data_IF_728837049554
#
_entry.id   IF_728837049554
#
_cell.length_a   1.000
_cell.length_b   1.000
_cell.length_c   1.000
_cell.angle_alpha   90.00
_cell.angle_beta   90.00
_cell.angle_gamma   90.00
#
_symmetry.space_group_name_H-M   'P 1'
#
loop_
_entity.id
_entity.type
_entity.pdbx_description
1 polymer ?
#
# COMPACT_ATOMS: atom_id res chain seq x y z
N UNK A 1 13.54 -7.49 -1.75
CA UNK A 1 14.78 -7.32 -0.84
C UNK A 1 14.88 -6.15 -0.17
N UNK A 2 15.11 -5.95 1.19
CA UNK A 2 15.37 -5.37 2.15
C UNK A 2 16.61 -5.15 2.77
N UNK A 3 17.04 -4.13 3.18
CA UNK A 3 18.54 -3.61 3.78
C UNK A 3 18.02 -2.68 5.03
N UNK A 4 17.49 -3.42 6.51
CA UNK A 4 17.05 -2.82 7.45
C UNK A 4 18.40 -2.01 7.79
N UNK A 5 19.49 -2.48 7.82
CA UNK A 5 20.90 -1.73 8.66
C UNK A 5 21.54 -1.25 7.44
N UNK A 6 21.34 -0.64 6.07
CA UNK A 6 22.02 -0.45 4.75
C UNK A 6 22.95 -1.34 4.50
N UNK A 7 23.60 -2.26 5.56
CA UNK A 7 24.67 -3.16 5.32
C UNK A 7 24.24 -4.01 4.14
N UNK A 8 23.29 -4.59 3.96
CA UNK A 8 22.96 -6.50 3.40
C UNK A 8 22.23 -6.49 2.78
N UNK A 9 21.83 -6.79 1.70
CA UNK A 9 20.53 -7.02 0.84
C UNK A 9 19.37 -8.02 1.34
N UNK A 10 18.64 -8.77 2.00
CA UNK A 10 18.42 -9.86 2.09
C UNK A 10 16.89 -9.86 1.32
N UNK A 11 16.57 -11.16 1.01
CA UNK A 11 15.27 -11.96 0.38
C UNK A 11 14.43 -11.69 1.88
N UNK A 12 13.37 -10.91 2.33
CA UNK A 12 12.04 -10.14 3.31
C UNK A 12 11.27 -11.94 3.55
N UNK A 13 11.40 -12.49 2.32
CA UNK A 13 10.75 -13.83 2.25
C UNK A 13 11.65 -15.03 3.51
N UNK A 14 12.71 -15.29 2.50
CA UNK A 14 13.79 -16.24 2.89
C UNK A 14 15.34 -16.08 3.97
N UNK A 15 15.26 -14.95 4.03
CA UNK A 15 16.22 -13.97 4.71
C UNK A 15 17.76 -14.60 3.75
N UNK A 16 17.77 -15.42 2.65
CA UNK A 16 18.74 -15.24 1.69
C UNK A 16 19.62 -13.86 1.60
N UNK A 17 20.50 -13.61 1.56
CA UNK A 17 21.94 -12.56 1.20
C UNK A 17 21.90 -12.46 -0.01
N UNK A 18 21.40 -11.14 -0.61
CA UNK A 18 21.68 -11.10 -2.09
C UNK A 18 23.19 -10.03 -2.14
N UNK A 19 24.40 -10.59 -2.78
CA UNK A 19 25.28 -9.68 -2.82
C UNK A 19 26.00 -9.45 -3.88
N UNK A 20 25.45 -9.79 -5.24
CA UNK A 20 25.73 -9.15 -5.99
C UNK A 20 24.59 -8.25 -6.83
N UNK A 21 23.90 -7.57 -6.29
CA UNK A 21 22.77 -6.54 -6.63
C UNK A 21 23.18 -5.87 -7.90
N UNK A 22 22.71 -5.70 -9.09
CA UNK A 22 22.33 -4.49 -10.03
C UNK A 22 21.00 -4.32 -10.26
N UNK A 23 20.97 -2.73 -10.85
CA UNK A 23 20.36 -2.48 -11.59
C UNK A 23 19.53 -3.18 -13.03
N UNK A 24 19.12 -3.81 -12.68
CA UNK A 24 18.63 -4.28 -14.71
C UNK A 24 18.80 -3.69 -15.89
N UNK A 25 18.18 -2.36 -15.40
CA UNK A 25 17.89 -1.71 -16.43
C UNK A 25 18.95 -0.80 -17.00
N UNK A 26 19.89 -0.76 -15.59
CA UNK A 26 21.01 0.59 -16.09
C UNK A 26 22.28 -0.10 -15.29
N UNK A 27 22.64 -1.11 -15.20
CA UNK A 27 23.81 -1.67 -14.72
C UNK A 27 24.50 -1.05 -12.96
N UNK A 28 23.60 0.23 -12.69
CA UNK A 28 23.80 0.93 -11.24
C UNK A 28 24.25 -0.45 -9.86
N UNK A 29 24.98 -0.56 -9.56
CA UNK A 29 25.05 -1.28 -8.04
C UNK A 29 24.30 0.05 -6.91
N UNK A 30 24.46 1.61 -7.35
CA UNK A 30 23.70 2.23 -6.06
C UNK A 30 22.30 1.89 -5.87
N UNK A 31 21.93 1.34 -4.84
CA UNK A 31 20.64 1.99 -3.87
C UNK A 31 20.41 2.83 -3.33
N UNK A 32 19.08 3.25 -3.56
CA UNK A 32 18.71 4.52 -2.56
C UNK A 32 17.36 4.29 -1.89
N UNK A 33 17.09 4.35 -1.02
CA UNK A 33 15.92 3.91 0.19
C UNK A 33 15.04 5.52 -0.64
N UNK A 34 14.27 4.42 -1.22
CA UNK A 34 12.76 5.62 -2.08
C UNK A 34 11.38 5.99 -1.30
N UNK A 35 11.73 5.54 0.23
CA UNK A 35 10.74 5.97 1.07
C UNK A 35 10.85 7.80 1.33
N UNK A 36 10.07 8.38 0.93
CA UNK A 36 10.33 9.67 1.06
C UNK A 36 8.89 9.74 2.38
N UNK A 37 9.02 9.75 3.57
CA UNK A 37 7.96 9.61 4.12
C UNK A 37 7.39 11.12 3.98
N UNK A 38 6.12 10.70 4.85
CA UNK A 38 5.24 12.33 4.15
C UNK A 38 5.58 13.28 4.83
N UNK A 39 6.64 13.76 5.75
CA UNK A 39 7.04 14.35 6.72
C UNK A 39 8.10 16.09 5.60
N UNK A 40 8.64 14.54 4.72
CA UNK A 40 9.62 15.05 3.96
C UNK A 40 8.69 15.74 2.09
N UNK A 41 7.73 15.13 2.47
CA UNK A 41 6.73 15.48 1.21
C UNK A 41 6.24 16.67 1.31
N UNK A 42 6.01 17.30 2.90
CA UNK A 42 5.36 18.19 3.54
C UNK A 42 6.35 19.40 2.96
N UNK A 43 7.62 19.18 3.46
CA UNK A 43 8.52 20.04 3.58
C UNK A 43 9.02 20.69 2.58
N UNK A 44 8.70 19.48 1.28
CA UNK A 44 9.43 20.07 0.01
C UNK A 44 8.26 20.71 -0.72
N UNK A 45 7.14 20.19 -0.10
CA UNK A 45 5.58 20.95 -0.91
C UNK A 45 5.76 22.46 -0.29
N UNK A 46 6.03 22.54 1.20
CA UNK A 46 6.20 23.99 1.39
C UNK A 46 7.03 25.06 1.04
N UNK A 47 8.22 24.31 0.63
CA UNK A 47 9.10 25.55 -0.38
C UNK A 47 8.72 25.54 -1.59
N UNK A 48 7.99 24.48 -2.53
CA UNK A 48 7.52 24.48 -3.72
C UNK A 48 6.39 25.82 -3.30
N UNK A 49 5.50 25.95 -3.01
CA UNK A 49 4.08 26.49 -2.33
C UNK A 49 4.11 27.47 -1.38
N UNK A 50 5.10 28.04 -1.12
CA UNK A 50 5.38 29.50 -0.16
C UNK A 50 4.12 30.33 0.40
N UNK A 51 3.67 30.31 -0.08
CA UNK A 51 1.90 30.89 -0.09
C UNK A 51 0.65 30.23 0.42
N UNK A 52 1.00 28.69 0.35
CA UNK A 52 -0.31 28.40 0.68
C UNK A 52 0.20 27.50 1.77
N UNK A 53 -0.70 26.91 2.68
CA UNK A 53 -0.58 26.28 4.06
C UNK A 53 -0.61 24.70 3.73
N UNK A 54 0.95 24.44 4.29
CA UNK A 54 0.80 22.92 4.27
C UNK A 54 0.00 22.26 5.28
N UNK A 55 -0.83 21.50 5.62
CA UNK A 55 -1.23 20.52 7.35
C UNK A 55 -0.80 19.24 6.77
N UNK A 56 -0.26 18.87 7.79
CA UNK A 56 -0.02 17.08 7.83
C UNK A 56 -0.91 16.44 9.10
N UNK A 57 -1.14 15.15 8.07
CA UNK A 57 -2.18 14.53 9.12
C UNK A 57 -1.28 13.11 8.77
N UNK A 58 -1.72 12.43 10.36
CA UNK A 58 -0.59 11.26 10.09
C UNK A 58 -0.18 10.67 11.84
N UNK A 59 0.85 9.85 11.51
CA UNK A 59 1.73 9.64 12.94
C UNK A 59 1.80 10.43 14.33
N UNK A 60 1.68 11.87 14.32
CA UNK A 60 2.10 12.37 14.89
C UNK A 60 0.74 12.90 15.41
N UNK A 61 -0.03 13.41 14.55
CA UNK A 61 -1.51 14.18 14.80
C UNK A 61 -2.41 13.75 13.72
N UNK A 62 -3.79 13.48 13.87
CA UNK A 62 -4.65 12.74 12.90
C UNK A 62 -5.34 14.30 13.05
N UNK A 63 -5.77 14.78 12.05
CA UNK A 63 -6.83 15.83 11.51
C UNK A 63 -7.96 14.94 11.19
N UNK A 64 -9.16 15.34 11.90
CA UNK A 64 -10.20 15.17 11.80
C UNK A 64 -11.04 15.70 10.50
N UNK A 65 -10.97 17.05 10.39
CA UNK A 65 -11.48 18.02 9.18
C UNK A 65 -10.69 19.04 8.65
N UNK A 66 -10.67 19.64 7.71
CA UNK A 66 -9.95 21.11 7.44
C UNK A 66 -11.27 21.72 6.57
N UNK A 67 -10.84 23.22 6.83
CA UNK A 67 -11.65 23.85 6.27
C UNK A 67 -12.08 24.54 5.02
N UNK A 68 -12.89 24.91 4.23
CA UNK A 68 -12.87 25.68 2.96
C UNK A 68 -12.17 26.34 2.21
N UNK A 69 -10.85 26.81 3.12
CA UNK A 69 -9.89 27.23 2.58
C UNK A 69 -8.45 26.27 1.67
N UNK A 70 -7.76 27.60 0.90
CA UNK A 70 -7.12 26.84 0.23
C UNK A 70 -5.84 26.45 0.96
N UNK A 71 -5.19 25.12 0.64
CA UNK A 71 -4.48 24.42 1.53
C UNK A 71 -3.98 23.00 0.62
N UNK A 72 -2.82 22.38 1.01
CA UNK A 72 -2.53 21.40 0.87
C UNK A 72 -2.31 20.56 2.05
N UNK A 73 -2.95 19.21 2.00
CA UNK A 73 -2.82 18.30 2.97
C UNK A 73 -2.06 16.95 2.57
N UNK A 74 -1.32 16.62 3.65
CA UNK A 74 -0.27 15.53 3.20
C UNK A 74 -0.59 14.71 4.27
N UNK A 75 -1.27 13.56 3.72
CA UNK A 75 -1.62 12.48 4.66
C UNK A 75 -1.23 11.37 4.36
N UNK A 76 -1.01 10.64 5.64
CA UNK A 76 -0.56 9.09 5.71
C UNK A 76 -1.97 8.21 4.98
N UNK A 77 -1.94 7.17 4.31
CA UNK A 77 -2.55 6.25 4.13
C UNK A 77 -3.83 6.03 5.21
N UNK A 78 -5.05 5.99 5.15
CA UNK A 78 -6.28 6.58 6.05
C UNK A 78 -6.23 7.33 7.08
N UNK A 79 -5.48 8.70 6.60
CA UNK A 79 -5.33 9.51 8.09
C UNK A 79 -5.96 11.17 6.89
N UNK A 80 -6.30 10.74 6.08
CA UNK A 80 -7.06 11.53 5.35
C UNK A 80 -8.10 12.53 6.06
N UNK A 81 -8.06 13.77 6.47
CA UNK A 81 -9.38 14.55 6.69
C UNK A 81 -10.44 15.10 5.68
N UNK A 82 -11.44 14.91 6.60
CA UNK A 82 -12.77 15.55 5.80
C UNK A 82 -12.37 16.92 4.92
N UNK A 83 -12.38 17.38 3.80
CA UNK A 83 -13.01 18.89 3.75
C UNK A 83 -14.30 19.41 3.53
N UNK A 84 -14.52 20.66 4.73
CA UNK A 84 -15.38 21.49 4.05
C UNK A 84 -15.45 21.35 2.13
N UNK A 85 -16.80 20.84 1.92
CA UNK A 85 -17.04 21.07 0.35
C UNK A 85 -15.93 20.44 -0.29
N UNK A 86 -15.50 19.80 0.18
CA UNK A 86 -14.71 18.33 -0.83
C UNK A 86 -13.53 18.96 -1.36
N UNK A 87 -12.24 17.83 -1.75
CA UNK A 87 -11.41 18.20 -2.07
C UNK A 87 -11.54 18.79 -3.40
N UNK A 88 -10.63 19.52 -3.89
CA UNK A 88 -10.90 20.07 -5.11
C UNK A 88 -9.67 19.08 -6.32
N UNK A 89 -8.77 18.01 -5.95
CA UNK A 89 -7.76 17.21 -6.43
C UNK A 89 -7.57 16.15 -4.93
N UNK A 90 -7.18 14.90 -5.60
CA UNK A 90 -6.68 14.00 -4.66
C UNK A 90 -4.89 13.57 -5.67
N UNK A 91 -3.45 13.67 -4.92
CA UNK A 91 -2.97 13.02 -5.50
C UNK A 91 -2.46 11.47 -4.91
N UNK A 92 -2.89 10.05 -5.09
CA UNK A 92 -1.96 9.28 -4.71
C UNK A 92 -0.45 8.77 -5.23
N UNK A 93 0.00 9.27 -3.99
CA UNK A 93 1.48 8.74 -4.26
C UNK A 93 1.85 7.43 -3.76
N UNK A 94 3.26 7.15 -4.39
CA UNK A 94 3.88 5.95 -3.95
C UNK A 94 2.68 4.96 -3.76
N UNK A 95 1.99 4.47 -4.90
CA UNK A 95 1.10 3.22 -5.48
C UNK A 95 2.18 1.44 -5.27
N UNK A 96 3.21 2.01 -5.70
CA UNK A 96 4.17 0.48 -5.59
C UNK A 96 4.32 0.80 -4.04
N UNK A 97 4.36 1.11 -3.10
CA UNK A 97 4.54 1.02 -1.71
C UNK A 97 3.65 -0.15 -0.90
N UNK A 98 2.42 0.76 -1.37
CA UNK A 98 1.18 -0.29 -0.94
C UNK A 98 1.14 -1.68 -1.96
N UNK A 99 1.33 -1.35 -3.12
CA UNK A 99 1.20 -2.78 -4.42
C UNK A 99 2.43 -3.82 -3.92
N UNK A 100 3.39 -3.23 -3.73
CA UNK A 100 4.84 -4.49 -3.09
C UNK A 100 4.75 -4.83 -1.97
N UNK A 101 3.66 -4.83 -1.23
CA UNK A 101 3.94 -5.34 0.42
C UNK A 101 3.72 -6.79 -0.04
N UNK A 102 4.07 -7.67 0.55
CA UNK A 102 4.03 -9.50 0.53
C UNK A 102 3.09 -9.81 1.27
N UNK A 103 1.51 -9.46 0.67
CA UNK A 103 0.53 -10.09 1.39
C UNK A 103 -0.48 -9.87 0.34
N UNK A 104 -1.38 -11.06 0.52
CA UNK A 104 -2.65 -11.52 -0.58
C UNK A 104 -3.43 -10.45 -0.84
N UNK A 105 -3.68 -9.27 0.24
CA UNK A 105 -4.33 -8.67 0.25
C UNK A 105 -3.67 -7.28 -0.51
N UNK A 106 -2.83 -7.24 -0.38
CA UNK A 106 -2.08 -5.92 -0.75
C UNK A 106 -2.80 -5.04 -1.68
N UNK A 107 -3.39 -5.46 -3.26
CA UNK A 107 -4.36 -4.95 -4.29
C UNK A 107 -5.83 -4.54 -3.89
N UNK A 108 -6.03 -5.00 -2.83
CA UNK A 108 -7.55 -4.81 -2.51
C UNK A 108 -7.55 -4.10 -1.34
N UNK A 109 -6.65 -3.46 -0.48
CA UNK A 109 -5.76 -2.56 0.66
C UNK A 109 -5.84 -1.38 -0.31
N UNK A 110 -4.54 -1.62 -1.13
CA UNK A 110 -4.31 -0.41 -1.96
C UNK A 110 -5.60 0.40 -2.24
N UNK A 111 -6.54 -0.32 -3.51
CA UNK A 111 -7.41 0.01 -4.06
C UNK A 111 -8.98 0.72 -2.89
N UNK A 112 -9.04 -0.11 -1.79
CA UNK A 112 -9.52 0.36 -0.58
C UNK A 112 -9.35 1.53 0.04
N UNK A 113 -7.60 2.18 0.10
CA UNK A 113 -7.45 2.93 0.45
C UNK A 113 -7.52 4.39 -0.81
N UNK A 114 -7.47 4.21 -2.07
CA UNK A 114 -7.46 4.96 -2.82
C UNK A 114 -8.86 4.94 -3.38
N UNK A 115 -9.44 4.55 -3.50
CA UNK A 115 -11.36 4.41 -3.46
C UNK A 115 -11.79 5.73 -1.94
N UNK A 116 -11.28 5.13 -0.77
CA UNK A 116 -11.92 6.28 0.41
C UNK A 116 -11.14 7.61 0.26
N UNK A 117 -9.97 7.89 -0.18
CA UNK A 117 -9.10 9.12 -0.27
C UNK A 117 -9.88 9.78 -1.94
N UNK A 118 -10.15 8.61 -2.65
CA UNK A 118 -10.85 9.22 -3.80
C UNK A 118 -12.53 9.90 -3.64
N UNK A 119 -12.88 9.43 -2.84
CA UNK A 119 -14.13 9.70 -2.38
C UNK A 119 -14.25 11.03 -1.41
N UNK A 120 -12.87 11.62 -0.70
CA UNK A 120 -12.90 12.86 -0.27
C UNK A 120 -12.60 13.80 -1.39
N UNK A 121 -12.75 13.91 -2.28
CA UNK A 121 -12.62 14.53 -4.20
C UNK A 121 -14.48 14.91 -4.12
N UNK A 122 -14.28 16.50 -4.47
CA UNK A 122 -15.50 16.72 -4.94
C UNK A 122 -15.85 16.13 -6.62
N UNK A 123 -17.13 15.74 -6.80
CA UNK A 123 -17.58 15.00 -7.80
C UNK A 123 -16.65 15.38 -9.44
N UNK A 124 -17.13 14.79 -10.41
CA UNK A 124 -16.69 15.27 -11.38
C UNK A 124 -17.38 16.85 -12.22
N UNK A 125 -18.50 16.56 -12.03
CA UNK A 125 -19.31 17.48 -12.31
C UNK A 125 -18.61 19.14 -11.54
N UNK A 126 -18.56 18.69 -10.33
CA UNK A 126 -17.61 19.98 -9.52
C UNK A 126 -16.68 20.23 -10.18
N UNK A 127 -15.74 19.84 -10.63
CA UNK A 127 -14.38 19.79 -11.08
C UNK A 127 -13.54 18.95 -10.43
N UNK A 128 -13.77 18.02 -9.27
CA UNK A 128 -12.83 17.33 -8.86
C UNK A 128 -11.92 15.87 -9.49
N UNK A 129 -10.68 16.27 -9.11
CA UNK A 129 -9.61 15.36 -10.21
C UNK A 129 -9.12 14.27 -9.12
N UNK A 130 -8.64 13.23 -9.88
CA UNK A 130 -7.85 11.82 -8.77
C UNK A 130 -6.29 11.72 -9.72
N UNK A 131 -5.43 11.88 -9.59
CA UNK A 131 -3.68 11.38 -9.37
C UNK A 131 -3.59 10.48 -9.57
N UNK A 132 -3.20 9.11 -9.82
CA UNK A 132 -2.77 8.45 -9.42
C UNK A 132 -1.02 7.99 -10.27
N UNK A 133 -0.05 7.76 -8.99
CA UNK A 133 1.10 7.88 -9.68
C UNK A 133 1.73 5.79 -9.34
N UNK A 134 1.37 5.19 -10.06
CA UNK A 134 1.66 3.70 -9.86
C UNK A 134 1.84 3.01 -11.44
N UNK A 135 2.29 1.93 -11.65
CA UNK A 135 2.18 1.07 -13.12
C UNK A 135 0.79 1.14 -13.49
N UNK A 136 0.30 1.67 -14.88
CA UNK A 136 -0.61 1.88 -15.30
C UNK A 136 -1.36 0.33 -15.28
N UNK A 137 -0.64 -1.04 -16.08
CA UNK A 137 -1.33 -1.94 -16.56
C UNK A 137 -1.91 -2.74 -14.99
N UNK A 138 -1.47 -2.32 -13.67
CA UNK A 138 -2.12 -2.90 -12.64
C UNK A 138 -3.46 -3.60 -12.21
N UNK A 139 -3.98 -4.56 -11.91
CA UNK A 139 -5.52 -4.59 -12.25
C UNK A 139 -6.09 -3.54 -11.13
N UNK A 140 -5.41 -3.08 -9.61
CA UNK A 140 -6.20 -2.15 -8.85
C UNK A 140 -6.37 -1.01 -9.86
N UNK A 141 -5.16 -0.59 -10.24
CA UNK A 141 -5.24 0.89 -10.89
C UNK A 141 -6.00 1.16 -11.81
N UNK A 142 -6.41 0.04 -12.33
CA UNK A 142 -7.37 0.05 -13.86
C UNK A 142 -8.71 -0.38 -12.68
N UNK A 143 -9.17 -0.62 -11.64
CA UNK A 143 -10.51 -0.69 -11.34
C UNK A 143 -10.32 0.82 -10.09
N UNK A 144 -9.51 1.52 -10.40
CA UNK A 144 -9.59 2.53 -9.50
C UNK A 144 -9.63 3.78 -10.63
N UNK A 145 -9.06 3.73 -11.69
CA UNK A 145 -9.48 4.46 -12.69
C UNK A 145 -11.22 4.62 -13.98
N UNK A 146 -11.11 3.18 -13.55
CA UNK A 146 -13.22 3.29 -14.27
C UNK A 146 -13.74 2.83 -13.35
N UNK A 147 -13.40 3.45 -11.81
CA UNK A 147 -14.37 2.94 -10.30
C UNK A 147 -15.27 2.23 -10.64
N UNK A 148 -14.73 0.78 -10.88
CA UNK A 148 -15.10 -0.95 -10.68
C UNK A 148 -14.19 -1.05 -9.30
N UNK A 149 -14.46 -1.25 -8.23
CA UNK A 149 -13.98 -1.95 -7.16
C UNK A 149 -15.19 -2.94 -6.90
N UNK A 150 -15.99 -2.98 -7.37
CA UNK A 150 -16.79 -4.07 -7.22
C UNK A 150 -16.27 -5.52 -8.14
N UNK A 151 -16.09 -4.82 -9.12
CA UNK A 151 -15.34 -5.77 -10.56
C UNK A 151 -14.29 -6.41 -10.16
N UNK A 152 -13.22 -5.51 -9.71
CA UNK A 152 -12.17 -5.85 -9.10
C UNK A 152 -12.10 -7.06 -8.13
N UNK A 153 -13.20 -6.77 -7.28
CA UNK A 153 -13.06 -7.65 -5.77
C UNK A 153 -13.89 -9.18 -6.40
N UNK A 154 -14.75 -9.13 -7.34
CA UNK A 154 -15.35 -10.17 -8.39
C UNK A 154 -13.97 -10.95 -8.62
N UNK A 155 -13.37 -10.40 -9.34
CA UNK A 155 -11.86 -10.87 -10.22
C UNK A 155 -11.12 -11.22 -9.10
N UNK A 156 -10.63 -10.78 -8.21
CA UNK A 156 -9.45 -11.15 -6.73
C UNK A 156 -10.16 -12.67 -6.20
N UNK A 157 -11.61 -12.51 -5.98
CA UNK A 157 -12.54 -13.57 -4.93
C UNK A 157 -12.33 -15.12 -6.06
N UNK A 158 -12.80 -14.88 -7.61
CA UNK A 158 -12.52 -15.92 -8.69
C UNK A 158 -10.84 -16.34 -8.61
N UNK A 159 -9.93 -15.84 -8.96
CA UNK A 159 -9.00 -16.20 -9.03
C UNK A 159 -8.33 -16.84 -7.29
N UNK A 160 -8.75 -16.33 -5.58
CA UNK A 160 -8.56 -17.26 -4.68
C UNK A 160 -9.32 -18.34 -4.85
N UNK A 161 -10.26 -18.30 -5.72
CA UNK A 161 -11.30 -19.89 -5.24
C UNK A 161 -10.33 -20.65 -6.54
N UNK A 162 -9.82 -20.20 -7.40
CA UNK A 162 -9.12 -21.01 -8.09
C UNK A 162 -7.78 -21.94 -7.65
N UNK A 163 -7.06 -20.91 -6.63
CA UNK A 163 -5.64 -21.16 -6.06
C UNK A 163 -6.17 -21.68 -4.44
N UNK A 164 -7.50 -21.77 -3.97
CA UNK A 164 -7.83 -22.41 -3.06
C UNK A 164 -6.99 -21.35 -1.69
N UNK A 165 -7.38 -20.04 -2.34
CA UNK A 165 -6.77 -18.72 -1.20
C UNK A 165 -7.65 -18.51 -0.31
N UNK A 166 -7.62 -17.68 0.88
CA UNK A 166 -8.33 -16.81 1.70
C UNK A 166 -9.22 -16.20 0.67
N UNK A 167 -10.80 -15.65 0.76
CA UNK A 167 -11.54 -15.89 2.03
C UNK A 167 -12.19 -17.80 1.60
N UNK A 168 -11.60 -18.42 0.80
CA UNK A 168 -12.49 -19.65 0.22
C UNK A 168 -12.06 -20.67 0.83
N UNK A 169 -10.69 -20.82 1.61
CA UNK A 169 -9.88 -21.39 2.63
C UNK A 169 -10.04 -21.04 3.93
N UNK A 170 -9.48 -21.39 4.88
CA UNK A 170 -8.70 -21.22 6.21
C UNK A 170 -7.39 -21.51 6.13
N UNK A 171 -6.56 -20.33 6.10
CA UNK A 171 -5.07 -20.51 6.26
C UNK A 171 -4.43 -20.02 7.85
N UNK A 172 -3.81 -20.79 8.80
CA UNK A 172 -2.89 -20.13 9.58
C UNK A 172 -1.33 -20.53 9.51
N UNK A 173 -0.63 -19.42 9.73
CA UNK A 173 0.95 -19.74 10.24
C UNK A 173 1.24 -19.59 11.31
N UNK A 174 2.48 -20.43 11.13
CA UNK A 174 2.93 -20.53 12.41
C UNK A 174 4.42 -20.16 12.53
N UNK A 175 5.13 -19.55 13.23
CA UNK A 175 6.67 -19.04 13.16
C UNK A 175 7.95 -19.12 14.53
N UNK A 176 8.23 -19.96 14.27
CA UNK A 176 9.04 -19.93 15.20
C UNK A 176 10.21 -20.91 15.10
N UNK A 177 11.36 -21.35 15.71
CA UNK A 177 12.75 -21.91 16.03
C UNK A 177 12.26 -23.24 15.33
N UNK A 178 12.75 -23.83 14.46
CA UNK A 178 12.43 -25.35 13.91
C UNK A 178 11.81 -26.22 14.38
N UNK A 179 12.62 -26.91 16.00
CA UNK A 179 12.34 -27.76 16.96
C UNK A 179 11.00 -27.36 17.70
N UNK A 180 10.95 -26.10 18.44
CA UNK A 180 9.41 -25.78 18.16
C UNK A 180 8.15 -25.69 17.08
N UNK A 181 8.48 -25.84 15.91
CA UNK A 181 7.51 -26.10 14.76
C UNK A 181 7.51 -27.42 14.80
N UNK A 182 8.47 -28.61 14.34
CA UNK A 182 8.49 -29.43 14.58
C UNK A 182 7.52 -30.38 16.29
N UNK A 183 7.52 -30.12 17.35
CA UNK A 183 6.68 -30.09 18.53
C UNK A 183 5.23 -29.94 18.29
N UNK A 184 5.36 -28.73 17.77
CA UNK A 184 3.43 -28.54 17.54
C UNK A 184 3.30 -29.12 16.61
N UNK A 185 3.76 -29.02 15.21
CA UNK A 185 2.90 -30.50 14.15
C UNK A 185 3.19 -31.63 14.62
N UNK A 186 3.67 -32.39 15.64
CA UNK A 186 3.68 -33.57 16.15
C UNK A 186 2.24 -33.54 17.14
N UNK A 187 2.04 -32.46 18.36
CA UNK A 187 0.43 -32.51 18.71
C UNK A 187 -0.11 -31.93 18.22
N UNK A 188 -0.27 -30.89 17.29
CA UNK A 188 -1.51 -30.28 16.61
C UNK A 188 -2.46 -31.07 15.88
N UNK A 189 -3.73 -31.16 16.72
CA UNK A 189 -4.94 -31.94 15.66
C UNK A 189 -5.48 -31.80 14.98
N UNK A 190 -5.13 -31.85 13.36
CA UNK A 190 -5.41 -31.03 12.24
C UNK A 190 -6.47 -31.83 11.62
N UNK A 191 -7.58 -30.87 11.43
CA UNK A 191 -8.67 -31.98 10.56
C UNK A 191 -8.19 -32.26 9.24
N UNK A 192 -8.80 -33.77 8.70
CA UNK A 192 -8.39 -34.54 7.76
C UNK A 192 -7.81 -33.99 6.64
N UNK A 193 -8.92 -32.31 6.07
CA UNK A 193 -7.99 -32.09 5.01
C UNK A 193 -7.64 -30.83 5.23
N UNK A 194 -6.94 -30.72 6.09
CA UNK A 194 -5.65 -30.20 6.17
C UNK A 194 -4.01 -30.17 4.78
N UNK A 195 -4.02 -29.26 4.54
CA UNK A 195 -2.78 -28.90 3.66
C UNK A 195 -1.50 -28.30 4.49
N UNK A 196 -0.56 -29.22 5.05
CA UNK A 196 0.38 -28.40 5.49
C UNK A 196 1.67 -28.09 4.34
N UNK A 197 1.96 -26.89 3.94
CA UNK A 197 2.40 -25.95 2.63
C UNK A 197 4.06 -25.69 3.26
#
# INVERSE_FOLDING_TARGET
LEAPDQQDLNCAWCGRAERAWHCAECGSNRLRAQIVGARRTAEELGRAFPAVPVRTSGRDHILDAVPAAPALVVSTPGAEPVAEGGYAAALLLDGWAMLGRPDLRAGEEALRRWTAAGALVRGQDEGGTVVIVAEPTLRPVQALVRWDPAGFARRELADRAELRFPPVSRMASVTGPAEALASFLAAADLPPEAELL
#
